data_IF_441574746324
#
_entry.id   IF_441574746324
#
_cell.length_a   1.000
_cell.length_b   1.000
_cell.length_c   1.000
_cell.angle_alpha   90.00
_cell.angle_beta   90.00
_cell.angle_gamma   90.00
#
_symmetry.space_group_name_H-M   'P 1'
#
loop_
_entity.id
_entity.type
_entity.pdbx_description
1 polymer ?
#
# COMPACT_ATOMS: atom_id res chain seq x y z
N UNK A 1 -31.99 59.61 72.68
CA UNK A 1 -30.92 59.31 72.00
C UNK A 1 -30.69 58.48 71.26
N UNK A 2 -30.39 58.29 69.53
CA UNK A 2 -29.86 57.20 68.62
C UNK A 2 -29.86 55.94 68.83
N UNK A 3 -30.83 55.66 67.64
CA UNK A 3 -30.81 54.09 67.10
C UNK A 3 -30.50 54.14 65.87
N UNK A 4 -29.47 54.27 65.36
CA UNK A 4 -28.94 54.55 64.02
C UNK A 4 -29.78 53.24 62.99
N UNK A 5 -29.83 54.05 62.37
CA UNK A 5 -30.32 52.97 60.68
C UNK A 5 -29.22 53.30 59.82
N UNK A 6 -28.82 51.67 59.64
CA UNK A 6 -28.38 50.93 58.98
C UNK A 6 -28.82 50.60 57.77
N UNK A 7 -28.73 51.14 56.97
CA UNK A 7 -29.25 50.46 55.59
C UNK A 7 -28.43 50.18 54.92
N UNK A 8 -28.13 48.44 55.00
CA UNK A 8 -27.23 47.91 53.62
C UNK A 8 -27.56 47.56 52.78
N UNK A 9 -27.63 48.55 51.81
CA UNK A 9 -27.64 48.32 50.08
C UNK A 9 -26.25 47.60 49.86
N UNK A 10 -27.08 46.10 49.33
CA UNK A 10 -25.91 45.20 49.05
C UNK A 10 -26.13 45.76 47.44
N UNK A 11 -24.91 46.36 47.03
CA UNK A 11 -24.77 46.56 45.35
C UNK A 11 -24.96 44.79 44.51
N UNK A 12 -25.62 45.03 43.60
CA UNK A 12 -25.67 43.68 43.21
C UNK A 12 -24.82 43.20 42.60
N UNK A 13 -23.60 42.29 42.81
CA UNK A 13 -23.14 41.60 42.18
C UNK A 13 -22.93 41.16 40.75
N UNK A 14 -22.21 42.08 39.93
CA UNK A 14 -22.20 42.13 38.66
C UNK A 14 -21.99 40.77 37.70
N UNK A 15 -22.83 39.78 37.06
CA UNK A 15 -22.07 38.86 36.89
C UNK A 15 -20.62 38.79 36.47
N UNK A 16 -19.81 37.70 36.57
CA UNK A 16 -18.10 37.27 36.31
C UNK A 16 -18.17 37.44 34.64
N UNK A 17 -17.39 38.37 34.34
CA UNK A 17 -17.46 38.85 32.83
C UNK A 17 -15.83 37.83 32.64
N UNK A 18 -15.46 37.43 33.09
CA UNK A 18 -14.06 36.97 32.59
C UNK A 18 -14.29 35.85 32.19
N UNK A 19 -14.46 35.15 30.54
CA UNK A 19 -14.86 34.00 30.51
C UNK A 19 -13.17 33.45 30.10
N UNK A 20 -12.74 32.13 30.80
CA UNK A 20 -11.72 31.15 30.77
C UNK A 20 -11.50 30.50 29.03
N UNK A 21 -10.60 30.98 28.48
CA UNK A 21 -10.41 30.71 27.07
C UNK A 21 -10.32 29.41 26.72
N UNK A 22 -9.57 28.31 27.99
CA UNK A 22 -8.86 26.95 27.81
C UNK A 22 -10.30 26.40 28.42
N UNK A 23 -11.04 26.39 29.45
CA UNK A 23 -11.91 25.54 29.58
C UNK A 23 -13.54 26.65 29.89
N UNK A 24 -13.71 27.47 28.96
CA UNK A 24 -14.79 27.62 28.51
C UNK A 24 -15.77 26.72 27.73
N UNK A 25 -16.11 26.10 27.29
CA UNK A 25 -16.92 24.86 26.52
C UNK A 25 -18.31 25.58 25.88
N UNK A 26 -18.15 25.79 24.59
CA UNK A 26 -19.24 25.67 23.90
C UNK A 26 -19.96 24.21 23.22
N UNK A 27 -21.43 24.46 23.62
CA UNK A 27 -21.83 22.92 23.32
C UNK A 27 -23.09 23.24 22.25
N UNK A 28 -23.25 22.26 20.93
CA UNK A 28 -23.98 22.00 20.11
C UNK A 28 -25.33 20.73 20.19
N UNK A 29 -26.21 20.66 20.08
CA UNK A 29 -27.52 20.35 20.35
C UNK A 29 -28.17 19.65 18.54
N UNK A 30 -27.45 17.54 18.76
CA UNK A 30 -27.98 17.24 17.35
C UNK A 30 -29.44 16.75 18.01
N UNK A 31 -30.17 16.55 16.61
CA UNK A 31 -31.24 15.77 16.98
C UNK A 31 -31.07 14.31 16.15
N UNK A 32 -30.93 13.35 16.76
CA UNK A 32 -30.62 11.61 15.70
C UNK A 32 -31.76 10.29 15.99
N UNK A 33 -32.60 10.23 15.19
CA UNK A 33 -34.07 9.58 15.38
C UNK A 33 -34.85 9.94 16.13
N UNK A 34 -35.32 11.37 16.40
CA UNK A 34 -35.96 12.46 17.37
C UNK A 34 -35.07 11.96 18.57
N UNK A 35 -34.33 11.44 18.93
CA UNK A 35 -33.82 11.84 20.23
C UNK A 35 -31.98 13.42 20.13
N UNK A 36 -32.17 13.56 20.85
CA UNK A 36 -31.84 15.01 21.40
C UNK A 36 -30.26 15.07 22.18
N UNK A 37 -29.14 15.09 21.88
CA UNK A 37 -27.87 14.99 22.15
C UNK A 37 -27.26 16.51 22.11
N UNK A 38 -26.98 16.90 23.48
CA UNK A 38 -26.16 18.11 23.81
C UNK A 38 -24.94 17.29 24.23
N UNK A 39 -23.51 18.30 23.39
CA UNK A 39 -22.15 18.03 23.25
C UNK A 39 -21.71 18.89 23.27
N UNK A 40 -20.51 19.00 23.74
CA UNK A 40 -19.10 20.15 23.32
C UNK A 40 -19.01 20.18 22.07
N UNK A 41 -18.70 21.59 21.58
CA UNK A 41 -18.27 21.12 20.11
C UNK A 41 -16.91 21.18 19.96
N UNK A 42 -15.80 21.06 20.58
CA UNK A 42 -14.71 21.15 20.62
C UNK A 42 -14.30 19.90 19.79
N UNK A 43 -14.58 18.60 20.00
CA UNK A 43 -14.44 17.53 19.40
C UNK A 43 -14.37 17.04 18.02
N UNK A 44 -16.32 17.73 17.81
CA UNK A 44 -16.24 17.59 16.55
C UNK A 44 -15.56 19.05 15.47
N UNK A 45 -15.70 19.86 16.36
CA UNK A 45 -15.10 20.89 15.15
C UNK A 45 -12.95 20.21 15.20
N UNK A 46 -12.59 20.12 16.02
CA UNK A 46 -11.15 20.05 15.89
C UNK A 46 -11.09 18.42 15.47
N UNK A 47 -11.92 17.27 15.38
CA UNK A 47 -12.15 16.59 14.75
C UNK A 47 -12.25 15.88 13.25
N UNK A 48 -12.83 16.83 13.12
CA UNK A 48 -13.30 17.34 11.39
C UNK A 48 -13.68 18.67 10.91
N UNK A 49 -12.67 18.48 10.08
CA UNK A 49 -13.45 20.18 9.38
C UNK A 49 -14.08 20.01 8.53
N UNK A 50 -14.12 18.92 7.60
CA UNK A 50 -15.56 18.81 6.97
C UNK A 50 -17.12 18.57 7.49
N UNK A 51 -17.26 18.42 9.05
CA UNK A 51 -18.38 17.99 9.99
C UNK A 51 -18.67 18.99 9.94
N UNK A 52 -17.83 19.76 10.71
CA UNK A 52 -17.88 21.71 11.20
C UNK A 52 -18.18 22.32 10.32
N UNK A 53 -17.92 22.28 9.23
CA UNK A 53 -18.65 23.12 7.80
C UNK A 53 -19.88 22.39 7.57
N UNK A 54 -20.22 21.46 7.28
CA UNK A 54 -21.39 20.61 6.97
C UNK A 54 -22.42 21.11 7.77
N UNK A 55 -22.36 21.06 9.32
CA UNK A 55 -23.18 21.01 10.05
C UNK A 55 -23.16 22.60 10.86
N UNK A 56 -22.12 23.59 9.97
CA UNK A 56 -22.08 25.20 10.51
C UNK A 56 -21.34 25.68 12.27
N UNK A 57 -20.72 24.56 12.79
CA UNK A 57 -20.49 24.45 13.65
C UNK A 57 -19.40 25.44 14.27
N UNK A 58 -18.61 26.28 12.74
CA UNK A 58 -17.28 27.04 12.86
C UNK A 58 -17.85 28.48 12.51
N UNK A 59 -19.08 28.80 12.33
CA UNK A 59 -19.70 30.24 12.11
C UNK A 59 -20.27 30.63 13.31
N UNK A 60 -20.76 29.52 14.11
CA UNK A 60 -21.68 29.70 15.51
C UNK A 60 -20.76 29.83 16.79
N UNK A 61 -20.80 31.12 16.49
CA UNK A 61 -20.63 32.52 17.50
C UNK A 61 -21.62 31.98 18.98
N UNK A 62 -21.23 31.11 19.86
CA UNK A 62 -21.86 30.73 20.87
C UNK A 62 -22.96 31.84 21.59
N UNK A 63 -24.14 32.29 21.19
CA UNK A 63 -25.01 33.06 20.98
C UNK A 63 -25.13 33.27 22.56
N UNK A 64 -25.18 34.65 23.21
CA UNK A 64 -25.67 34.74 24.92
C UNK A 64 -26.79 33.69 25.52
N UNK A 65 -27.96 33.86 24.02
CA UNK A 65 -29.60 33.08 23.79
C UNK A 65 -29.26 31.49 24.35
N UNK A 66 -28.11 30.91 24.26
CA UNK A 66 -27.85 29.22 24.85
C UNK A 66 -28.30 28.61 25.84
N UNK A 67 -28.72 29.73 27.08
CA UNK A 67 -29.03 29.29 28.13
C UNK A 67 -30.38 29.23 28.62
N UNK A 68 -31.19 29.46 27.21
CA UNK A 68 -33.03 29.43 26.97
C UNK A 68 -32.60 27.42 27.62
N UNK A 69 -33.35 27.20 28.53
CA UNK A 69 -34.03 25.80 28.86
C UNK A 69 -34.31 25.18 27.72
N UNK A 70 -34.16 23.76 28.36
CA UNK A 70 -34.53 22.43 27.12
C UNK A 70 -35.65 22.75 26.65
N UNK A 71 -36.73 23.21 26.95
CA UNK A 71 -37.98 24.23 26.55
C UNK A 71 -37.70 25.18 25.48
N UNK A 72 -37.34 25.44 25.50
CA UNK A 72 -36.64 26.90 24.73
C UNK A 72 -35.61 27.07 23.47
N UNK A 73 -34.87 26.26 23.08
CA UNK A 73 -33.71 25.90 22.00
C UNK A 73 -34.58 26.33 20.87
N UNK A 74 -34.12 27.39 20.28
CA UNK A 74 -34.53 28.16 19.07
C UNK A 74 -34.58 26.46 17.71
N UNK A 75 -35.41 27.23 17.60
CA UNK A 75 -35.61 25.48 15.95
C UNK A 75 -34.33 25.77 15.61
N UNK A 76 -33.65 26.57 15.24
CA UNK A 76 -32.20 26.68 14.05
C UNK A 76 -31.16 26.28 15.29
N UNK A 77 -30.85 26.11 15.98
CA UNK A 77 -29.84 25.83 16.79
C UNK A 77 -29.75 24.07 17.41
N UNK A 78 -30.80 23.48 16.60
CA UNK A 78 -30.91 21.75 16.18
C UNK A 78 -30.27 21.17 15.21
N UNK A 79 -28.63 20.49 15.47
CA UNK A 79 -28.55 20.04 14.38
C UNK A 79 -29.24 18.52 13.76
N UNK A 80 -30.34 18.46 13.00
CA UNK A 80 -30.33 17.08 12.37
C UNK A 80 -29.73 16.17 11.61
N UNK A 81 -29.23 15.04 12.01
CA UNK A 81 -28.19 14.14 11.73
C UNK A 81 -29.12 13.20 11.03
N UNK A 82 -29.02 12.43 9.69
CA UNK A 82 -29.58 11.59 9.07
C UNK A 82 -28.95 10.17 9.27
N UNK A 83 -29.17 9.55 10.72
CA UNK A 83 -28.19 8.35 10.95
C UNK A 83 -29.00 8.02 11.80
N UNK A 84 -28.67 6.52 12.05
CA UNK A 84 -29.25 5.55 13.37
C UNK A 84 -28.60 6.18 14.66
N UNK A 85 -29.99 6.37 15.75
CA UNK A 85 -29.50 6.95 17.28
C UNK A 85 -28.48 5.71 17.82
N UNK A 86 -28.25 4.42 16.91
CA UNK A 86 -27.40 3.23 17.56
C UNK A 86 -26.16 3.63 17.46
N UNK A 87 -25.53 4.14 15.85
CA UNK A 87 -24.83 4.38 15.28
C UNK A 87 -24.30 5.44 15.71
N UNK A 88 -24.32 6.38 15.95
CA UNK A 88 -24.08 7.84 16.49
C UNK A 88 -23.49 7.73 18.30
N UNK A 89 -24.84 6.79 18.50
CA UNK A 89 -24.46 6.71 19.77
C UNK A 89 -22.92 5.68 20.08
N UNK A 90 -22.46 4.85 19.16
CA UNK A 90 -21.39 4.15 19.28
C UNK A 90 -20.11 5.49 18.78
N UNK A 91 -19.93 6.34 17.76
CA UNK A 91 -19.26 7.13 17.18
C UNK A 91 -18.99 8.00 18.82
N UNK A 92 -20.23 8.13 19.63
CA UNK A 92 -20.13 9.11 20.99
C UNK A 92 -19.21 8.60 21.65
N UNK A 93 -18.96 6.89 22.06
CA UNK A 93 -18.38 6.29 22.90
C UNK A 93 -17.00 6.37 22.65
N UNK A 94 -16.75 6.66 21.11
CA UNK A 94 -15.02 6.87 20.92
C UNK A 94 -15.02 8.68 21.11
N UNK A 95 -15.60 9.69 20.68
CA UNK A 95 -15.34 10.94 20.93
C UNK A 95 -15.89 11.47 22.53
N UNK A 96 -16.43 10.80 22.81
CA UNK A 96 -16.77 11.56 24.62
C UNK A 96 -16.48 10.30 25.57
N UNK A 97 -15.97 9.46 25.49
CA UNK A 97 -15.50 8.12 26.65
C UNK A 97 -16.15 8.31 28.27
N UNK A 98 -17.65 7.76 28.11
CA UNK A 98 -17.87 7.69 29.94
C UNK A 98 -17.08 6.80 31.04
N UNK A 99 -16.25 6.50 30.35
CA UNK A 99 -15.13 5.67 31.31
C UNK A 99 -14.82 6.53 32.73
N UNK A 100 -14.94 5.83 33.46
CA UNK A 100 -14.32 6.52 34.84
C UNK A 100 -12.67 6.09 35.14
N UNK A 101 -12.26 5.45 34.52
CA UNK A 101 -10.63 5.35 35.16
C UNK A 101 -9.97 5.71 34.21
N UNK A 102 -8.88 6.78 34.80
CA UNK A 102 -7.82 7.75 34.81
C UNK A 102 -6.48 6.63 33.84
N UNK A 103 -6.46 5.58 33.83
CA UNK A 103 -5.68 4.35 33.18
C UNK A 103 -6.81 4.05 31.73
N UNK A 104 -5.82 3.91 31.27
CA UNK A 104 -5.96 3.34 29.45
C UNK A 104 -6.69 2.65 29.64
N UNK A 105 -7.67 2.29 29.87
CA UNK A 105 -9.06 0.64 29.92
C UNK A 105 -9.14 0.98 28.10
N UNK A 106 -9.02 -0.12 27.44
CA UNK A 106 -9.13 -0.63 26.29
C UNK A 106 -11.00 -0.16 25.75
N UNK A 107 -10.93 0.68 24.76
CA UNK A 107 -12.81 0.94 24.48
C UNK A 107 -12.74 0.09 24.60
N UNK A 108 -14.47 -0.83 24.76
CA UNK A 108 -15.04 -1.73 24.67
C UNK A 108 -16.39 -1.98 24.29
N UNK A 109 -16.18 -1.70 22.73
CA UNK A 109 -17.24 -1.67 21.68
C UNK A 109 -17.15 -3.17 20.59
N UNK A 110 -18.79 -3.07 20.55
CA UNK A 110 -18.65 -4.84 19.70
C UNK A 110 -18.07 -4.57 18.42
N UNK A 111 -18.07 -5.51 17.27
CA UNK A 111 -17.90 -5.43 15.99
C UNK A 111 -18.76 -4.63 15.38
N UNK A 112 -19.87 -4.96 15.67
CA UNK A 112 -21.35 -3.88 14.95
C UNK A 112 -20.86 -2.35 15.20
N UNK A 113 -20.33 -2.24 16.55
CA UNK A 113 -20.54 -0.73 17.02
C UNK A 113 -19.01 -0.38 16.34
N UNK A 114 -17.69 -0.99 16.37
CA UNK A 114 -16.68 -0.41 15.87
C UNK A 114 -16.92 -0.33 14.04
N UNK A 115 -17.97 -0.75 13.69
CA UNK A 115 -18.17 -1.15 12.27
C UNK A 115 -18.78 0.44 11.72
N UNK A 116 -19.91 0.50 12.96
CA UNK A 116 -21.03 1.76 12.83
C UNK A 116 -19.93 2.96 12.94
N UNK A 117 -18.72 2.64 14.02
CA UNK A 117 -17.59 4.44 13.94
C UNK A 117 -17.13 4.31 12.98
N UNK A 118 -16.64 3.34 11.96
CA UNK A 118 -16.04 3.20 10.81
C UNK A 118 -17.03 3.87 9.87
N UNK A 119 -18.28 3.88 10.01
CA UNK A 119 -19.68 4.24 8.34
C UNK A 119 -19.25 5.62 8.96
N UNK A 120 -19.63 6.13 10.22
CA UNK A 120 -19.84 7.65 10.45
C UNK A 120 -18.30 8.03 10.40
N UNK A 121 -17.39 8.15 11.01
CA UNK A 121 -15.98 8.62 10.73
C UNK A 121 -15.47 8.53 9.18
N UNK A 122 -15.98 7.52 8.43
CA UNK A 122 -15.27 7.67 7.11
C UNK A 122 -16.75 8.58 6.46
N UNK A 123 -17.74 8.80 6.50
CA UNK A 123 -18.91 9.70 6.23
C UNK A 123 -18.59 11.33 6.54
N UNK A 124 -18.66 11.53 7.60
CA UNK A 124 -17.92 12.43 7.92
C UNK A 124 -16.37 13.37 8.15
N UNK A 125 -15.63 12.13 7.68
CA UNK A 125 -13.96 12.86 7.47
C UNK A 125 -13.42 13.12 9.21
N UNK A 126 -13.67 12.04 10.04
CA UNK A 126 -13.19 11.86 10.97
C UNK A 126 -12.30 10.74 11.27
N UNK A 127 -10.73 11.23 10.76
CA UNK A 127 -9.89 10.71 9.79
C UNK A 127 -8.89 9.52 10.98
N UNK A 128 -8.56 10.43 12.44
CA UNK A 128 -8.14 9.48 13.58
C UNK A 128 -8.88 8.80 13.89
N UNK A 129 -10.04 9.02 13.97
CA UNK A 129 -11.35 8.00 14.83
C UNK A 129 -11.57 6.52 13.64
N UNK A 130 -11.65 7.20 12.48
CA UNK A 130 -11.69 6.38 11.17
C UNK A 130 -10.20 5.22 11.53
N UNK A 131 -8.97 5.58 11.28
CA UNK A 131 -8.10 4.93 11.74
C UNK A 131 -7.85 4.09 13.15
N UNK A 132 -8.41 4.37 14.04
CA UNK A 132 -8.56 3.48 15.40
C UNK A 132 -9.56 2.56 15.17
N UNK A 133 -10.98 2.98 14.24
CA UNK A 133 -11.84 2.02 13.49
C UNK A 133 -11.04 0.74 12.84
N UNK A 134 -10.57 1.28 11.87
CA UNK A 134 -9.93 0.01 10.98
C UNK A 134 -8.54 -0.47 12.25
N UNK A 135 -7.65 -0.08 13.03
CA UNK A 135 -6.79 -0.98 13.81
C UNK A 135 -7.53 -1.53 14.44
N UNK A 136 -8.83 -1.46 14.90
CA UNK A 136 -9.84 -1.70 16.18
C UNK A 136 -10.54 -3.05 15.10
N UNK A 137 -10.74 -3.06 14.46
CA UNK A 137 -11.37 -3.94 12.75
C UNK A 137 -10.47 -5.05 12.65
N UNK A 138 -8.99 -5.00 12.81
CA UNK A 138 -7.82 -5.38 11.87
C UNK A 138 -7.03 -6.74 12.64
N UNK A 139 -7.81 -7.12 13.65
CA UNK A 139 -6.89 -7.87 14.02
C UNK A 139 -7.99 -8.94 14.12
N UNK A 140 -9.06 -9.07 13.25
CA UNK A 140 -10.13 -9.62 13.71
C UNK A 140 -10.05 -10.96 12.60
N UNK A 141 -9.80 -11.91 13.26
CA UNK A 141 -10.03 -13.87 12.72
C UNK A 141 -11.41 -13.81 13.18
N UNK A 142 -12.86 -12.83 12.56
CA UNK A 142 -13.67 -13.24 13.00
C UNK A 142 -14.88 -12.40 11.69
N UNK A 143 -14.03 -12.05 10.68
CA UNK A 143 -14.77 -11.73 9.19
C UNK A 143 -14.38 -12.63 8.28
N UNK A 144 -15.40 -13.00 7.50
CA UNK A 144 -15.50 -14.19 6.64
C UNK A 144 -14.02 -12.99 5.66
N UNK A 145 -13.97 -13.98 4.61
CA UNK A 145 -12.95 -13.31 3.73
C UNK A 145 -13.62 -12.39 2.67
N UNK A 146 -14.69 -12.65 2.03
CA UNK A 146 -16.21 -12.03 1.42
C UNK A 146 -15.88 -10.63 2.23
N UNK A 147 -16.87 -11.22 3.04
CA UNK A 147 -16.30 -10.04 4.23
C UNK A 147 -15.79 -8.43 3.99
N UNK A 148 -14.40 -9.12 4.62
CA UNK A 148 -13.20 -8.46 4.37
C UNK A 148 -13.00 -7.85 3.01
N UNK A 149 -13.22 -8.22 1.91
CA UNK A 149 -13.33 -8.15 0.57
C UNK A 149 -14.29 -6.38 -0.13
N UNK A 150 -15.48 -6.95 0.78
CA UNK A 150 -16.70 -6.15 0.54
C UNK A 150 -16.21 -4.70 1.37
N UNK A 151 -16.10 -4.90 2.52
CA UNK A 151 -15.67 -3.65 3.26
C UNK A 151 -14.24 -3.07 3.32
N UNK A 152 -13.55 -3.86 2.90
CA UNK A 152 -12.25 -3.18 1.89
C UNK A 152 -12.58 -1.97 0.83
N UNK A 153 -13.55 -2.66 0.19
CA UNK A 153 -14.24 -1.68 -1.34
C UNK A 153 -15.03 -0.50 -0.42
N UNK A 154 -16.05 -1.03 0.46
CA UNK A 154 -16.63 0.04 0.89
C UNK A 154 -16.19 1.47 1.76
N UNK A 155 -15.21 1.05 2.13
CA UNK A 155 -14.86 1.45 3.02
C UNK A 155 -12.64 1.92 2.31
N UNK A 156 -12.42 1.65 1.25
CA UNK A 156 -11.70 1.82 0.67
C UNK A 156 -9.97 1.27 1.92
N UNK A 157 -10.31 0.18 2.37
CA UNK A 157 -9.37 -0.28 3.07
C UNK A 157 -8.65 -1.84 2.10
N UNK A 158 -7.43 -1.22 1.89
CA UNK A 158 -6.81 -2.18 0.91
C UNK A 158 -6.31 -3.71 1.89
N UNK A 159 -6.11 -3.05 2.87
CA UNK A 159 -5.22 -4.38 3.46
C UNK A 159 -5.98 -5.32 4.13
N UNK A 160 -7.47 -4.47 4.05
CA UNK A 160 -8.90 -5.72 4.17
C UNK A 160 -9.06 -7.08 3.02
N UNK A 161 -9.12 -5.57 1.75
CA UNK A 161 -9.48 -6.03 0.30
C UNK A 161 -8.16 -7.12 -0.08
N UNK A 162 -6.88 -7.16 0.21
CA UNK A 162 -5.66 -8.11 -0.05
C UNK A 162 -5.43 -9.32 0.69
N UNK A 163 -5.97 -8.96 2.36
CA UNK A 163 -5.75 -10.36 3.40
C UNK A 163 -7.17 -10.83 2.52
N UNK A 164 -8.69 -10.49 2.24
CA UNK A 164 -9.13 -11.42 1.71
C UNK A 164 -9.13 -11.91 0.86
N UNK A 165 -8.40 -11.70 -0.38
CA UNK A 165 -8.35 -12.58 -1.21
C UNK A 165 -6.77 -13.41 -1.53
N UNK A 166 -5.88 -13.03 -0.27
CA UNK A 166 -4.96 -14.06 0.07
C UNK A 166 -5.67 -15.07 0.44
N UNK A 167 -6.61 -14.80 1.42
CA UNK A 167 -7.39 -16.01 1.84
C UNK A 167 -8.48 -16.79 1.06
N UNK A 168 -8.49 -15.96 -0.06
CA UNK A 168 -9.54 -17.25 -1.17
C UNK A 168 -8.97 -17.99 -1.65
N UNK A 169 -7.30 -17.33 -2.21
CA UNK A 169 -6.65 -17.83 -2.79
C UNK A 169 -6.01 -19.17 -2.45
N UNK A 170 -5.39 -19.04 -0.71
CA UNK A 170 -4.83 -19.95 -0.31
C UNK A 170 -5.77 -21.22 0.49
N UNK A 171 -6.63 -20.37 0.99
CA UNK A 171 -7.92 -21.51 1.43
C UNK A 171 -8.22 -23.10 0.91
N UNK A 172 -8.43 -23.98 1.21
CA UNK A 172 -8.61 -25.32 0.70
C UNK A 172 -10.07 -25.48 -0.37
N UNK A 173 -11.23 -24.88 0.10
CA UNK A 173 -11.89 -24.83 -1.23
C UNK A 173 -11.82 -23.79 -1.38
N UNK A 174 -13.04 -23.98 -2.69
CA UNK A 174 -13.02 -23.31 -3.90
C UNK A 174 -13.87 -21.60 -3.13
N UNK A 175 -13.83 -20.93 -4.41
CA UNK A 175 -14.91 -19.63 -4.11
C UNK A 175 -16.54 -19.96 -4.21
N UNK A 176 -17.26 -20.18 -2.73
CA UNK A 176 -18.76 -20.46 -3.05
C UNK A 176 -19.25 -19.50 -3.95
N UNK A 177 -20.59 -20.25 -4.36
CA UNK A 177 -21.48 -19.68 -5.03
C UNK A 177 -22.25 -18.18 -4.30
N UNK A 178 -22.08 -18.14 -2.36
CA UNK A 178 -22.61 -17.17 -2.58
C UNK A 178 -22.08 -16.68 -1.78
N UNK A 179 -20.53 -16.34 -1.88
CA UNK A 179 -19.44 -15.48 -2.00
C UNK A 179 -18.96 -14.69 -3.28
N UNK A 180 -19.34 -15.34 -4.72
CA UNK A 180 -20.01 -14.17 -5.98
C UNK A 180 -20.05 -12.85 -5.72
N UNK A 181 -21.42 -12.85 -5.30
CA UNK A 181 -21.91 -11.57 -5.11
C UNK A 181 -21.16 -10.70 -3.98
N UNK A 182 -20.77 -11.10 -3.47
CA UNK A 182 -19.90 -10.14 -2.81
C UNK A 182 -18.47 -9.64 -2.66
N UNK A 183 -17.64 -10.59 -4.02
CA UNK A 183 -16.18 -10.50 -4.25
C UNK A 183 -16.66 -10.11 -6.06
N UNK A 184 -17.89 -10.61 -6.16
CA UNK A 184 -17.39 -9.66 -8.04
C UNK A 184 -16.81 -11.06 -9.04
N UNK A 185 -18.17 -11.33 -9.87
CA UNK A 185 -17.86 -11.68 -10.94
C UNK A 185 -16.41 -12.01 -11.80
N UNK A 186 -15.85 -11.21 -11.75
CA UNK A 186 -14.52 -10.34 -12.69
C UNK A 186 -13.55 -11.07 -11.86
N UNK A 187 -13.39 -10.60 -10.91
CA UNK A 187 -12.42 -10.33 -9.50
C UNK A 187 -12.66 -12.20 -9.23
N UNK A 188 -14.23 -13.05 -9.05
CA UNK A 188 -13.29 -14.16 -8.96
C UNK A 188 -13.04 -15.13 -10.32
N UNK A 189 -13.16 -14.97 -11.47
CA UNK A 189 -12.64 -14.76 -12.39
C UNK A 189 -10.25 -14.82 -12.35
N UNK A 190 -10.09 -13.89 -11.70
CA UNK A 190 -8.55 -13.60 -11.98
C UNK A 190 -8.37 -14.14 -10.36
N UNK A 191 -8.89 -14.49 -9.63
CA UNK A 191 -8.53 -14.65 -8.44
C UNK A 191 -8.22 -15.99 -8.59
N UNK A 192 -9.35 -17.04 -9.28
CA UNK A 192 -9.05 -18.15 -9.58
C UNK A 192 -7.70 -18.68 -10.97
N UNK A 193 -7.52 -17.59 -11.51
CA UNK A 193 -5.93 -17.75 -12.60
C UNK A 193 -5.18 -17.69 -11.35
N UNK A 194 -5.29 -16.72 -10.52
CA UNK A 194 -3.79 -16.86 -9.50
C UNK A 194 -3.87 -17.65 -8.69
N UNK A 195 -4.77 -18.19 -8.35
CA UNK A 195 -5.26 -19.69 -7.24
C UNK A 195 -4.92 -21.47 -8.36
N UNK A 196 -5.20 -20.88 -9.46
CA UNK A 196 -4.47 -22.21 -10.38
C UNK A 196 -3.08 -22.06 -10.46
N UNK A 197 -2.59 -20.92 -10.34
CA UNK A 197 -1.12 -20.85 -10.45
C UNK A 197 -0.23 -21.04 -9.66
N UNK A 198 -0.95 -20.95 -7.87
CA UNK A 198 -0.80 -20.88 -6.84
C UNK A 198 0.12 -22.24 -6.51
N UNK A 199 -1.22 -23.06 -6.62
CA UNK A 199 -1.87 -24.44 -6.41
C UNK A 199 -0.52 -25.64 -7.37
N UNK A 200 -0.61 -25.27 -8.42
CA UNK A 200 0.26 -26.14 -9.29
C UNK A 200 2.14 -25.95 -9.37
N UNK A 201 1.94 -24.32 -9.01
CA UNK A 201 3.31 -24.23 -8.29
C UNK A 201 3.85 -25.18 -7.15
N UNK A 202 2.98 -25.14 -5.92
CA UNK A 202 3.36 -25.79 -5.08
C UNK A 202 3.45 -27.42 -5.38
N UNK A 203 2.71 -28.14 -5.81
CA UNK A 203 2.94 -29.41 -6.80
C UNK A 203 4.16 -29.34 -7.32
N UNK A 204 5.23 -29.26 -7.77
CA UNK A 204 5.76 -28.62 -8.43
C UNK A 204 7.44 -28.23 -8.19
N UNK A 205 7.35 -27.44 -7.32
CA UNK A 205 8.69 -27.32 -6.47
C UNK A 205 9.09 -28.09 -4.93
N UNK A 206 10.51 -28.82 -5.10
CA UNK A 206 11.11 -29.02 -3.68
C UNK A 206 11.40 -28.52 -2.65
N UNK A 207 11.52 -27.28 -2.96
CA UNK A 207 11.77 -26.07 -2.18
C UNK A 207 11.17 -25.60 -0.81
N UNK A 208 11.94 -25.93 0.56
CA UNK A 208 10.93 -25.76 1.49
C UNK A 208 10.48 -24.67 1.78
N UNK A 209 10.89 -23.44 1.12
CA UNK A 209 10.23 -22.40 1.44
C UNK A 209 8.94 -22.45 0.07
N UNK A 210 7.82 -22.84 0.98
CA UNK A 210 6.38 -23.21 0.30
C UNK A 210 5.77 -22.02 -0.46
N UNK A 211 6.86 -21.29 -1.58
CA UNK A 211 6.62 -20.29 -2.63
C UNK A 211 6.66 -20.98 -4.01
N UNK A 212 5.47 -20.63 -4.87
CA UNK A 212 6.24 -21.06 -6.72
C UNK A 212 5.76 -20.23 -7.49
N UNK A 213 6.33 -19.66 -8.20
CA UNK A 213 7.99 -19.50 -8.28
C UNK A 213 8.34 -18.13 -8.08
N UNK A 214 9.30 -18.04 -7.11
CA UNK A 214 9.77 -16.41 -6.51
C UNK A 214 9.06 -15.36 -6.49
N UNK A 215 7.77 -15.00 -6.86
CA UNK A 215 6.94 -13.74 -6.03
C UNK A 215 5.92 -14.28 -4.98
N UNK A 216 5.86 -13.03 -4.26
CA UNK A 216 5.46 -13.16 -2.96
C UNK A 216 3.63 -13.14 -3.02
N UNK A 217 2.74 -13.73 -2.78
CA UNK A 217 1.55 -13.91 -3.62
C UNK A 217 0.24 -12.58 -2.95
N UNK A 218 0.92 -11.41 -2.93
CA UNK A 218 0.11 -10.40 -2.61
C UNK A 218 0.71 -9.19 -3.51
N UNK A 219 2.00 -9.38 -4.11
CA UNK A 219 2.38 -8.90 -5.15
C UNK A 219 1.80 -9.48 -6.43
N UNK A 220 1.54 -11.06 -6.88
CA UNK A 220 0.35 -11.50 -7.86
C UNK A 220 -0.88 -11.45 -7.79
N UNK A 221 -1.06 -10.82 -6.33
CA UNK A 221 -2.57 -10.88 -6.43
C UNK A 221 -3.33 -9.15 -6.80
N UNK A 222 -2.14 -8.27 -6.27
CA UNK A 222 -2.04 -6.58 -6.52
C UNK A 222 -1.96 -6.52 -8.25
N UNK A 223 -1.10 -7.16 -8.89
CA UNK A 223 -0.59 -7.16 -10.17
C UNK A 223 -1.99 -7.28 -10.98
N UNK A 224 -2.55 -8.61 -10.67
CA UNK A 224 -3.89 -9.19 -11.38
C UNK A 224 -4.91 -8.30 -11.15
N UNK A 225 -5.15 -7.58 -10.41
CA UNK A 225 -6.18 -6.86 -9.68
C UNK A 225 -5.40 -5.42 -9.52
N UNK A 226 -4.76 -5.04 -10.81
CA UNK A 226 -3.82 -3.56 -10.26
C UNK A 226 -4.98 -2.52 -10.24
N UNK A 227 -5.59 -2.18 -11.36
CA UNK A 227 -6.77 -1.34 -11.61
C UNK A 227 -7.95 -1.04 -9.94
N UNK A 228 -8.14 -2.41 -9.27
CA UNK A 228 -8.90 -2.22 -8.35
C UNK A 228 -8.25 -1.31 -7.17
N UNK A 229 -6.94 -2.04 -7.15
CA UNK A 229 -5.98 -1.65 -5.91
C UNK A 229 -5.72 -0.20 -6.00
N UNK A 230 -5.26 0.15 -7.44
CA UNK A 230 -5.22 1.82 -7.78
C UNK A 230 -6.74 2.71 -7.48
N UNK A 231 -7.75 2.49 -7.79
CA UNK A 231 -8.73 2.95 -7.35
C UNK A 231 -9.00 3.01 -6.15
N UNK A 232 -8.97 1.94 -5.17
CA UNK A 232 -8.69 2.11 -3.92
C UNK A 232 -7.97 3.04 -3.17
N UNK A 233 -6.24 2.52 -3.92
CA UNK A 233 -5.65 3.84 -3.07
C UNK A 233 -5.93 5.53 -3.66
N UNK A 234 -6.39 5.49 -4.95
CA UNK A 234 -6.98 6.55 -4.48
C UNK A 234 -8.31 6.82 -4.09
N UNK A 235 -8.81 6.02 -3.78
CA UNK A 235 -10.09 6.46 -2.70
C UNK A 235 -9.66 6.83 -1.38
N UNK A 236 -8.33 6.12 -0.85
CA UNK A 236 -7.48 6.61 0.54
C UNK A 236 -7.31 8.28 0.29
N UNK A 237 -6.62 8.51 -0.30
CA UNK A 237 -6.08 10.15 -0.48
C UNK A 237 -7.41 11.46 0.04
N UNK A 238 -8.52 10.74 0.29
CA UNK A 238 -9.71 11.79 0.20
C UNK A 238 -9.82 11.38 2.20
N UNK A 239 -9.25 10.21 2.71
CA UNK A 239 -9.65 10.11 4.19
C UNK A 239 -7.64 10.72 4.68
N UNK A 240 -6.91 11.68 3.93
CA UNK A 240 -5.81 11.81 4.66
C UNK A 240 -6.27 13.54 5.44
N UNK A 241 -4.80 13.07 6.39
CA UNK A 241 -4.87 14.77 6.68
C UNK A 241 -4.17 15.54 5.76
N UNK A 242 -4.20 16.68 6.58
CA UNK A 242 -3.43 17.59 5.53
C UNK A 242 -1.99 17.66 5.09
N UNK A 243 -1.22 17.13 6.54
CA UNK A 243 -0.14 16.77 6.51
C UNK A 243 0.19 15.78 6.04
N UNK A 244 -0.88 14.44 6.30
CA UNK A 244 -0.74 13.49 5.05
C UNK A 244 -0.50 12.99 3.60
N UNK A 245 -1.35 14.39 2.98
CA UNK A 245 -1.48 14.95 1.72
C UNK A 245 0.07 15.15 1.34
N UNK A 246 0.14 15.80 1.87
CA UNK A 246 1.59 16.95 1.78
C UNK A 246 2.75 16.11 1.94
N UNK A 247 2.70 15.04 2.73
CA UNK A 247 3.87 13.99 2.98
C UNK A 247 3.43 12.52 1.79
N UNK A 248 2.55 12.24 1.03
CA UNK A 248 2.30 11.73 -0.01
C UNK A 248 2.33 12.01 -1.24
N UNK A 249 2.55 13.64 -1.26
CA UNK A 249 2.78 14.17 -2.61
C UNK A 249 4.55 14.33 -2.70
N UNK A 250 5.21 14.97 -1.21
CA UNK A 250 6.66 14.68 -1.27
C UNK A 250 7.09 13.32 -1.72
N UNK A 251 6.53 12.56 -1.52
CA UNK A 251 6.99 11.02 -1.98
C UNK A 251 6.76 10.59 -3.02
N UNK A 252 5.40 11.16 -3.90
CA UNK A 252 5.55 11.15 -5.39
C UNK A 252 6.45 11.38 -6.15
N UNK A 253 6.71 13.02 -5.84
CA UNK A 253 7.44 13.83 -6.21
C UNK A 253 8.55 12.96 -6.39
N UNK A 254 9.05 12.58 -4.84
CA UNK A 254 10.74 11.96 -4.87
C UNK A 254 10.61 10.37 -5.78
N UNK A 255 9.95 9.71 -6.07
CA UNK A 255 9.28 8.38 -6.51
C UNK A 255 9.65 8.71 -8.13
N UNK A 256 9.13 9.56 -8.55
CA UNK A 256 8.94 10.16 -10.09
C UNK A 256 10.18 10.50 -10.44
N UNK A 257 10.86 11.53 -9.37
CA UNK A 257 12.64 11.73 -9.86
C UNK A 257 13.30 10.62 -10.29
N UNK A 258 13.21 9.22 -9.32
CA UNK A 258 13.79 8.59 -8.88
C UNK A 258 13.31 7.39 -10.37
N UNK A 259 12.44 7.69 -10.59
CA UNK A 259 12.13 6.81 -12.28
C UNK A 259 12.41 7.50 -13.09
N UNK A 260 12.47 8.29 -13.13
CA UNK A 260 13.27 9.46 -14.54
C UNK A 260 14.86 9.57 -14.30
N UNK A 261 15.19 9.15 -13.24
CA UNK A 261 16.41 9.11 -13.27
C UNK A 261 16.94 7.81 -13.74
N UNK A 262 16.45 6.85 -12.86
CA UNK A 262 16.23 5.20 -13.57
C UNK A 262 16.39 5.24 -15.36
N UNK A 263 15.19 5.91 -15.64
CA UNK A 263 15.23 6.35 -17.23
C UNK A 263 15.98 6.24 -17.85
N UNK A 264 16.69 7.44 -17.74
CA UNK A 264 18.10 8.12 -18.11
C UNK A 264 18.97 6.90 -17.77
N UNK A 265 19.32 6.77 -16.70
CA UNK A 265 20.57 5.51 -16.55
C UNK A 265 20.42 4.46 -17.57
N UNK A 266 19.29 4.08 -17.38
CA UNK A 266 18.78 2.60 -19.25
C UNK A 266 19.07 2.95 -20.49
N UNK A 267 18.71 4.27 -20.70
CA UNK A 267 18.70 4.98 -22.09
C UNK A 267 20.16 5.05 -22.59
N UNK A 268 20.76 5.51 -21.43
CA UNK A 268 22.44 5.67 -21.60
C UNK A 268 23.07 4.44 -21.65
N UNK A 269 22.72 3.53 -20.78
CA UNK A 269 23.44 1.95 -21.08
C UNK A 269 22.84 1.77 -22.81
N UNK A 270 21.81 1.57 -22.68
CA UNK A 270 21.13 1.47 -24.19
C UNK A 270 22.16 1.95 -25.20
N UNK A 271 22.78 3.67 -25.71
CA UNK A 271 23.24 3.88 -26.49
C UNK A 271 24.73 3.80 -26.19
N UNK A 272 25.16 3.28 -24.83
CA UNK A 272 26.62 2.66 -24.88
C UNK A 272 26.21 1.72 -25.74
N UNK A 273 25.73 0.45 -25.74
CA UNK A 273 25.63 -0.43 -26.20
C UNK A 273 25.56 -0.68 -27.57
N UNK A 274 24.55 0.01 -28.43
CA UNK A 274 24.35 0.78 -29.76
C UNK A 274 25.62 1.12 -30.25
N UNK A 275 26.85 1.88 -29.40
CA UNK A 275 27.78 2.89 -30.08
C UNK A 275 28.90 1.17 -29.92
N UNK A 276 28.92 0.55 -29.23
CA UNK A 276 29.98 -0.45 -28.86
C UNK A 276 29.56 -1.44 -30.32
N UNK A 277 28.18 -1.45 -30.73
CA UNK A 277 27.73 -2.25 -31.70
C UNK A 277 28.34 -1.87 -33.01
N UNK A 278 28.11 -0.60 -33.07
CA UNK A 278 28.23 0.16 -34.50
C UNK A 278 29.68 0.30 -34.73
N UNK A 279 30.66 0.48 -34.10
CA UNK A 279 32.45 0.05 -33.62
C UNK A 279 32.33 -1.27 -34.30
N UNK A 280 31.70 -2.60 -33.65
CA UNK A 280 32.03 -3.81 -34.27
C UNK A 280 31.71 -4.21 -35.97
N UNK A 281 30.77 -3.18 -36.17
CA UNK A 281 30.26 -3.96 -37.00
C UNK A 281 31.23 -3.10 -38.66
N UNK A 282 31.71 -2.00 -38.17
CA UNK A 282 32.83 -0.74 -39.11
C UNK A 282 33.89 -1.80 -38.65
N UNK A 283 34.46 -2.52 -37.82
CA UNK A 283 35.31 -3.09 -37.97
C UNK A 283 35.25 -4.35 -38.49
N UNK A 284 34.16 -5.09 -38.24
CA UNK A 284 33.95 -5.99 -39.25
C UNK A 284 34.03 -5.89 -41.10
N UNK A 285 32.96 -4.59 -40.84
CA UNK A 285 33.33 -4.43 -42.61
C UNK A 285 34.94 -3.77 -43.59
N UNK A 286 35.92 -3.23 -42.43
CA UNK A 286 36.92 -3.13 -42.59
C UNK A 286 37.87 -4.43 -43.05
N UNK A 287 37.79 -5.24 -42.09
CA UNK A 287 37.69 -6.33 -42.05
C UNK A 287 37.68 -7.31 -43.47
N UNK A 288 36.65 -7.03 -43.75
CA UNK A 288 36.01 -7.78 -45.01
C UNK A 288 37.13 -6.59 -46.38
N UNK A 289 37.19 -5.91 -46.16
CA UNK A 289 37.43 -4.69 -46.88
C UNK A 289 38.67 -4.85 -47.79
N UNK A 290 39.70 -5.18 -45.94
CA UNK A 290 41.01 -5.55 -46.19
C UNK A 290 41.04 -6.90 -46.81
N UNK A 291 40.59 -7.96 -46.70
CA UNK A 291 40.51 -9.78 -47.18
C UNK A 291 40.06 -9.41 -48.67
N UNK A 292 39.02 -8.60 -48.97
CA UNK A 292 39.05 -8.20 -50.56
C UNK A 292 39.88 -7.90 -51.34
N UNK A 293 40.50 -6.60 -50.61
CA UNK A 293 42.04 -6.11 -51.02
C UNK A 293 42.90 -7.11 -51.29
N UNK A 294 43.35 -7.86 -50.04
CA UNK A 294 44.30 -8.91 -50.24
C UNK A 294 44.17 -9.83 -51.84
N UNK A 295 42.88 -10.94 -52.03
CA UNK A 295 42.99 -11.04 -52.72
C UNK A 295 42.67 -11.05 -53.89
N UNK A 296 43.00 -9.39 -54.41
CA UNK A 296 42.83 -8.69 -55.88
C UNK A 296 44.02 -8.75 -55.89
N UNK A 297 45.02 -8.79 -54.90
CA UNK A 297 46.70 -8.18 -55.16
C UNK A 297 47.21 -10.30 -55.07
N UNK A 298 46.78 -11.19 -55.13
CA UNK A 298 47.13 -12.49 -54.75
C UNK A 298 46.96 -12.65 -55.93
N UNK A 299 45.99 -11.96 -57.06
CA UNK A 299 46.04 -12.58 -58.66
C UNK A 299 47.48 -12.47 -59.69
N UNK A 300 47.76 -13.68 -59.82
CA UNK A 300 48.95 -13.95 -61.23
C UNK A 300 48.98 -12.82 -62.30
N UNK A 301 49.88 -12.24 -62.32
CA UNK A 301 50.40 -11.79 -63.58
C UNK A 301 50.43 -12.76 -64.55
N UNK A 302 49.40 -12.91 -65.70
CA UNK A 302 49.55 -13.94 -66.66
C UNK A 302 50.41 -13.34 -67.56
N UNK A 303 51.97 -13.84 -67.40
CA UNK A 303 52.80 -13.78 -68.65
C UNK A 303 52.21 -14.76 -69.68
N UNK A 304 52.15 -14.20 -70.57
CA UNK A 304 51.80 -14.85 -72.16
C UNK A 304 53.33 -15.89 -72.25
N UNK A 305 53.26 -17.06 -72.77
CA UNK A 305 53.86 -17.72 -73.50
C UNK A 305 53.05 -19.22 -73.93
N UNK A 306 53.57 -19.05 -75.55
CA UNK A 306 53.03 -19.92 -76.67
C UNK A 306 53.21 -21.03 -76.15
N UNK A 307 52.47 -21.96 -76.51
CA UNK A 307 52.29 -23.49 -77.37
C UNK A 307 53.91 -24.60 -77.20
N UNK A 308 53.21 -25.87 -77.01
CA UNK A 308 53.26 -27.05 -77.54
C UNK A 308 52.89 -28.05 -77.12
N UNK A 309 51.62 -28.68 -77.55
CA UNK A 309 51.49 -29.77 -78.46
C UNK A 309 52.35 -30.73 -78.28
N UNK A 310 52.07 -31.95 -77.62
CA UNK A 310 52.19 -33.75 -77.96
C UNK A 310 51.13 -34.43 -77.53
N UNK A 311 50.47 -35.35 -78.69
CA UNK A 311 49.72 -35.58 -78.77
C UNK A 311 49.72 -37.54 -79.06
N UNK A 312 49.27 -38.41 -78.99
CA UNK A 312 49.29 -40.04 -79.15
C UNK A 312 49.28 -40.89 -77.78
N UNK A 313 48.84 -42.24 -78.08
CA UNK A 313 47.07 -42.75 -76.98
C UNK A 313 47.05 -43.74 -76.87
N UNK A 314 46.07 -44.11 -76.47
CA UNK A 314 45.51 -45.60 -75.81
C UNK A 314 46.02 -46.05 -74.68
N UNK A 315 44.53 -46.62 -73.59
CA UNK A 315 44.03 -47.39 -74.20
C UNK A 315 44.57 -48.64 -72.65
N UNK A 316 43.26 -49.32 -71.94
CA UNK A 316 41.91 -49.26 -71.55
C UNK A 316 41.05 -49.92 -70.32
N UNK A 317 39.66 -49.70 -70.18
CA UNK A 317 39.14 -50.75 -69.29
C UNK A 317 38.84 -50.29 -67.75
N UNK A 318 38.08 -49.75 -67.39
CA UNK A 318 36.93 -50.48 -66.61
C UNK A 318 37.06 -50.53 -65.26
N UNK A 319 35.71 -50.58 -64.17
CA UNK A 319 35.70 -51.02 -62.66
C UNK A 319 35.31 -49.79 -61.49
N UNK A 320 34.18 -49.50 -61.67
CA UNK A 320 33.34 -49.52 -60.60
C UNK A 320 33.52 -49.63 -59.02
N UNK A 321 33.84 -48.47 -58.14
CA UNK A 321 33.12 -48.53 -56.48
C UNK A 321 33.15 -47.33 -56.24
N UNK A 322 32.24 -46.88 -55.53
CA UNK A 322 31.86 -46.13 -54.40
C UNK A 322 32.72 -45.80 -53.10
N UNK A 323 32.90 -45.08 -52.15
CA UNK A 323 32.70 -45.02 -51.00
C UNK A 323 31.62 -43.13 -50.74
N UNK A 324 30.93 -43.39 -50.19
CA UNK A 324 30.18 -43.01 -49.24
C UNK A 324 31.24 -41.67 -48.20
N UNK A 325 29.84 -40.88 -47.84
CA UNK A 325 30.53 -40.02 -46.75
C UNK A 325 30.73 -40.29 -45.71
N UNK A 326 32.01 -39.38 -45.33
CA UNK A 326 32.38 -39.35 -43.47
C UNK A 326 31.38 -38.29 -43.02
N UNK A 327 30.74 -39.10 -41.88
CA UNK A 327 30.27 -38.21 -40.63
C UNK A 327 31.37 -36.86 -39.63
N UNK A 328 30.71 -36.27 -39.23
CA UNK A 328 31.18 -35.10 -38.23
C UNK A 328 32.01 -35.45 -37.17
N UNK A 329 32.93 -35.28 -36.59
CA UNK A 329 33.43 -35.73 -35.29
C UNK A 329 32.78 -35.17 -34.17
N UNK A 330 32.87 -36.51 -33.05
CA UNK A 330 32.18 -36.55 -32.10
C UNK A 330 32.84 -35.44 -31.03
N UNK A 331 32.25 -34.76 -30.24
CA UNK A 331 33.23 -33.58 -29.15
C UNK A 331 33.37 -34.86 -28.28
N UNK A 332 34.15 -35.20 -27.25
CA UNK A 332 34.32 -35.69 -25.62
C UNK A 332 34.52 -34.91 -24.80
N UNK A 333 33.26 -35.22 -24.10
CA UNK A 333 33.37 -34.78 -22.43
C UNK A 333 34.43 -35.24 -21.74
N UNK A 334 34.77 -33.98 -21.28
CA UNK A 334 35.80 -34.47 -20.69
C UNK A 334 36.87 -32.98 -19.90
N UNK A 335 36.62 -32.91 -18.68
CA UNK A 335 36.43 -31.53 -18.15
C UNK A 335 38.20 -31.15 -17.27
N UNK A 336 38.47 -29.94 -17.29
CA UNK A 336 39.58 -29.93 -16.04
C UNK A 336 39.18 -28.17 -15.56
N UNK A 337 38.66 -27.81 -14.09
CA UNK A 337 39.44 -27.33 -13.39
C UNK A 337 39.60 -25.43 -13.51
N UNK A 338 38.17 -24.77 -12.94
CA UNK A 338 38.53 -23.63 -12.65
C UNK A 338 37.65 -22.89 -11.02
N UNK A 339 38.50 -23.02 -10.42
CA UNK A 339 37.81 -22.35 -8.95
C UNK A 339 37.28 -21.25 -9.49
N UNK A 340 35.79 -21.33 -8.66
CA UNK A 340 34.99 -20.07 -8.28
C UNK A 340 35.02 -19.65 -7.12
N UNK A 341 35.11 -18.56 -6.64
CA UNK A 341 35.25 -18.05 -4.96
C UNK A 341 34.29 -18.10 -4.43
N UNK A 342 34.06 -18.87 -3.41
CA UNK A 342 33.16 -18.31 -2.14
C UNK A 342 32.25 -16.86 -2.15
N UNK A 343 31.59 -16.98 -2.08
CA UNK A 343 30.48 -16.11 -1.55
C UNK A 343 30.57 -15.78 0.08
N UNK A 344 31.15 -14.64 0.57
CA UNK A 344 31.26 -13.99 1.57
C UNK A 344 30.18 -13.89 2.45
N UNK A 345 29.93 -14.43 3.30
CA UNK A 345 28.87 -13.88 4.68
C UNK A 345 28.26 -12.79 4.74
N UNK A 346 27.07 -12.32 4.63
CA UNK A 346 26.46 -11.23 5.27
C UNK A 346 26.89 -10.32 6.51
N UNK A 347 26.77 -9.35 6.82
CA UNK A 347 27.86 -8.54 7.66
C UNK A 347 25.86 -8.96 8.83
N UNK A 348 26.76 -8.84 10.70
CA UNK A 348 25.59 -8.69 11.48
C UNK A 348 24.92 -7.37 11.46
N UNK A 349 23.55 -7.24 12.10
CA UNK A 349 22.51 -6.36 11.77
C UNK A 349 23.37 -5.63 13.36
N UNK A 350 22.83 -4.01 13.32
CA UNK A 350 23.75 -2.67 13.70
C UNK A 350 22.94 -2.61 15.51
N UNK A 351 24.59 -3.02 16.32
CA UNK A 351 23.66 -3.11 17.59
C UNK A 351 23.37 -1.65 18.21
N UNK A 352 22.25 -2.09 18.42
CA UNK A 352 21.09 -0.81 19.11
C UNK A 352 22.45 -0.24 20.46
N UNK A 353 22.44 0.78 19.88
CA UNK A 353 22.84 2.40 21.37
C UNK A 353 21.73 1.99 22.59
N UNK A 354 21.68 1.31 23.12
CA UNK A 354 21.29 1.59 24.48
C UNK A 354 21.45 2.25 25.46
N UNK A 355 20.59 4.03 25.48
CA UNK A 355 20.78 4.86 26.48
C UNK A 355 20.79 4.07 28.05
N UNK A 356 21.61 4.74 28.78
CA UNK A 356 21.14 4.86 30.04
C UNK A 356 20.48 5.42 30.76
N UNK A 357 19.51 5.19 31.18
CA UNK A 357 19.31 5.88 32.13
C UNK A 357 18.22 4.90 33.30
N UNK A 358 18.97 5.34 34.63
CA UNK A 358 18.08 5.74 36.01
C UNK A 358 17.89 4.65 36.63
N UNK A 359 18.37 4.24 37.94
CA UNK A 359 17.91 3.25 38.72
C UNK A 359 16.89 3.47 39.37
N UNK A 360 15.68 2.51 39.58
CA UNK A 360 15.46 2.42 41.15
C UNK A 360 14.89 0.76 41.74
N UNK A 361 14.81 0.77 43.06
CA UNK A 361 15.19 -0.37 43.50
C UNK A 361 14.02 -1.31 43.91
N UNK A 362 14.25 -2.64 43.09
CA UNK A 362 13.18 -4.34 43.56
C UNK A 362 13.24 -3.85 45.63
N UNK A 363 11.70 -3.62 45.98
CA UNK A 363 11.45 -4.26 47.48
C UNK A 363 11.37 -5.72 47.49
N UNK A 364 11.95 -6.33 48.12
CA UNK A 364 12.14 -7.88 48.43
C UNK A 364 10.95 -7.69 49.52
N UNK A 365 9.12 -8.34 49.33
CA UNK A 365 8.60 -8.50 50.10
C UNK A 365 8.47 -9.75 50.86
N UNK A 366 9.18 -9.57 52.13
CA UNK A 366 9.59 -10.96 53.24
C UNK A 366 8.21 -11.31 53.78
N UNK A 367 8.71 -13.04 53.30
CA UNK A 367 7.29 -13.36 53.85
C UNK A 367 7.45 -13.78 55.34
N UNK A 368 6.53 -13.97 55.82
CA UNK A 368 6.20 -14.44 57.74
C UNK A 368 4.41 -14.51 57.71
#
# INVERSE_FOLDING_TARGET
>A
MTTTSDDMTQKPLSPPSAVDEEYYWDFVTFSVDDVLYRLPKYRFVNGSETFAREYGLDQDQGSEEEYAGVEDSSPDAVKKLDVAAAEFRALLKVLYPKTDKASHQELTLSKDEWLAVLKLSSKWRFNSIRKLAIERLSPLSGMKPSERIRLGREYAVESWLLSGYEELVTRKAGIAKEEVPLVGWETVHELWGVREMWRSCQATCDCKEKVPPHRPLHLTIQDSLCAEFDGIAESQQQYYTRQEREECAERKAIAEREKEEAACREAEILRLALAEEEERLKVEELAIEVEVRRQKLSLPVTSNKKMAVNARPAADSDVESRPSSPPPPSVPFGGMWGATPKPSSPPPPPVAFGGMWGATPKRKANRK
#
